data_IF_884541534785
#
_entry.id   IF_884541534785
#
_cell.length_a   1.000
_cell.length_b   1.000
_cell.length_c   1.000
_cell.angle_alpha   90.00
_cell.angle_beta   90.00
_cell.angle_gamma   90.00
#
_symmetry.space_group_name_H-M   'P 1'
#
loop_
_entity.id
_entity.type
_entity.pdbx_description
1 polymer ?
#
# COMPACT_ATOMS: atom_id res chain seq x y z
N UNK A 1 -1.62 18.64 50.11
CA UNK A 1 -2.01 17.73 49.26
C UNK A 1 -3.36 17.40 50.00
N UNK A 2 -4.80 18.01 49.57
CA UNK A 2 -6.16 17.84 49.81
C UNK A 2 -6.45 16.17 50.12
N UNK A 3 -6.91 15.58 51.14
CA UNK A 3 -7.13 14.36 51.57
C UNK A 3 -8.33 13.87 50.52
N UNK A 4 -8.98 14.66 49.52
CA UNK A 4 -9.65 14.08 49.09
C UNK A 4 -9.54 14.11 46.98
N UNK A 5 -8.56 14.63 47.19
CA UNK A 5 -7.16 14.23 45.62
C UNK A 5 -6.81 13.16 45.64
N UNK A 6 -6.50 12.38 46.80
CA UNK A 6 -5.70 10.98 46.60
C UNK A 6 -6.40 9.62 46.31
N UNK A 7 -8.27 9.75 46.21
CA UNK A 7 -8.56 8.67 46.06
C UNK A 7 -8.59 9.01 44.06
N UNK A 8 -9.09 10.08 43.93
CA UNK A 8 -9.44 10.08 42.61
C UNK A 8 -8.21 9.81 41.89
N UNK A 9 -7.03 10.50 42.07
CA UNK A 9 -5.78 10.39 41.38
C UNK A 9 -5.50 8.36 41.14
N UNK A 10 -5.34 8.14 42.21
CA UNK A 10 -5.41 6.05 42.52
C UNK A 10 -6.66 5.84 41.77
N UNK A 11 -7.74 6.23 41.49
CA UNK A 11 -8.84 5.65 40.41
C UNK A 11 -8.39 5.44 38.84
N UNK A 12 -7.52 6.87 38.61
CA UNK A 12 -6.81 7.54 37.16
C UNK A 12 -5.53 6.74 36.94
N UNK A 13 -4.75 6.50 37.83
CA UNK A 13 -3.42 5.73 37.93
C UNK A 13 -3.29 4.26 36.51
N UNK A 14 -4.23 3.35 36.92
CA UNK A 14 -4.30 2.41 35.59
C UNK A 14 -4.74 2.81 34.47
N UNK A 15 -5.16 3.50 34.25
CA UNK A 15 -5.48 4.33 32.57
C UNK A 15 -4.21 5.47 32.09
N UNK A 16 -3.92 6.09 33.20
CA UNK A 16 -2.56 6.59 32.89
C UNK A 16 -1.44 5.64 32.49
N UNK A 17 -0.74 4.39 33.26
CA UNK A 17 -0.73 2.88 32.59
C UNK A 17 -0.56 2.18 31.32
N UNK A 18 -2.10 2.00 31.09
CA UNK A 18 -2.26 1.85 29.76
C UNK A 18 -1.92 3.23 28.69
N UNK A 19 -2.24 4.25 28.76
CA UNK A 19 -2.08 5.33 28.05
C UNK A 19 -0.06 5.33 27.58
N UNK A 20 0.67 5.42 28.90
CA UNK A 20 1.97 5.31 28.70
C UNK A 20 2.62 4.21 27.98
N UNK A 21 1.97 2.49 28.12
CA UNK A 21 2.41 1.72 27.31
C UNK A 21 1.94 1.89 25.95
N UNK A 22 0.96 2.24 25.43
CA UNK A 22 0.48 2.47 24.41
C UNK A 22 1.03 3.55 23.52
N UNK A 23 1.92 4.19 24.13
CA UNK A 23 2.50 5.32 23.72
C UNK A 23 3.84 4.96 22.92
N UNK A 24 4.46 4.20 23.88
CA UNK A 24 5.25 3.25 23.97
C UNK A 24 5.46 2.10 23.05
N UNK A 25 4.41 1.07 22.94
CA UNK A 25 4.26 0.56 21.44
C UNK A 25 3.96 1.43 19.80
N UNK A 26 3.54 2.86 20.09
CA UNK A 26 3.67 3.34 18.96
C UNK A 26 4.60 3.90 18.35
N UNK A 27 5.35 4.84 19.43
CA UNK A 27 6.60 5.07 19.07
C UNK A 27 7.55 4.78 18.00
N UNK A 28 7.90 2.90 17.97
CA UNK A 28 8.84 2.12 17.23
C UNK A 28 8.33 2.07 16.47
N UNK A 29 6.36 1.89 15.81
CA UNK A 29 6.37 2.10 15.28
C UNK A 29 5.96 3.09 14.04
N UNK A 30 6.26 4.60 14.78
CA UNK A 30 6.13 5.68 14.23
C UNK A 30 8.10 5.90 14.05
N UNK A 31 9.01 5.44 14.55
CA UNK A 31 10.58 5.19 13.82
C UNK A 31 10.60 4.50 13.03
N UNK A 32 10.27 3.06 12.98
CA UNK A 32 10.01 2.10 11.93
C UNK A 32 9.61 2.76 10.39
N UNK A 33 8.64 3.27 10.38
CA UNK A 33 8.13 4.05 9.35
C UNK A 33 8.68 5.08 9.00
N UNK A 34 9.21 6.12 9.75
CA UNK A 34 10.31 7.45 9.36
C UNK A 34 11.52 6.78 8.86
N UNK A 35 12.05 5.74 9.19
CA UNK A 35 13.19 5.33 9.00
C UNK A 35 13.59 4.08 7.61
N UNK A 36 11.86 3.54 7.26
CA UNK A 36 11.50 3.24 6.21
C UNK A 36 11.07 4.36 4.90
N UNK A 37 10.81 5.65 5.44
CA UNK A 37 10.76 6.60 4.44
C UNK A 37 11.60 7.21 3.96
N UNK A 38 12.86 7.75 4.77
CA UNK A 38 14.07 8.33 4.17
C UNK A 38 14.60 7.26 3.72
N UNK A 39 14.84 5.81 4.17
CA UNK A 39 15.63 4.66 3.51
C UNK A 39 15.09 4.31 2.32
N UNK A 40 13.33 4.89 1.32
CA UNK A 40 12.94 4.55 0.18
C UNK A 40 12.81 6.10 -0.27
N UNK A 41 13.85 7.01 0.11
CA UNK A 41 13.51 8.30 -0.69
C UNK A 41 14.34 8.64 -1.94
N UNK A 42 15.53 7.72 -1.82
CA UNK A 42 16.40 8.06 -2.58
C UNK A 42 15.39 6.94 -4.31
N UNK A 43 14.98 6.07 -3.93
CA UNK A 43 14.19 5.20 -4.85
C UNK A 43 13.28 5.84 -5.37
N UNK A 44 12.12 6.68 -4.44
CA UNK A 44 11.05 8.05 -4.64
C UNK A 44 11.40 8.44 -5.56
N UNK A 45 12.50 9.54 -5.26
CA UNK A 45 13.18 10.96 -6.24
C UNK A 45 13.94 10.09 -7.74
N UNK A 46 14.35 8.83 -7.77
CA UNK A 46 14.84 8.53 -8.82
C UNK A 46 13.82 8.14 -10.00
N UNK A 47 12.69 7.17 -9.21
CA UNK A 47 11.34 6.03 -9.96
C UNK A 47 10.58 7.10 -9.91
N UNK A 48 9.81 8.03 -9.30
CA UNK A 48 8.50 8.10 -8.93
C UNK A 48 8.17 9.97 -9.54
N UNK A 49 9.43 10.27 -9.27
CA UNK A 49 9.56 11.95 -9.79
C UNK A 49 9.79 12.27 -11.06
N UNK A 50 10.26 11.83 -11.45
CA UNK A 50 10.93 11.89 -13.19
C UNK A 50 9.81 11.79 -14.14
N UNK A 51 8.72 10.79 -13.24
CA UNK A 51 7.96 10.80 -14.34
C UNK A 51 6.56 11.95 -14.68
N UNK A 52 6.82 12.50 -15.88
CA UNK A 52 5.94 13.24 -16.28
C UNK A 52 4.41 14.00 -16.50
N UNK A 53 3.71 12.62 -16.39
CA UNK A 53 2.59 12.42 -16.30
C UNK A 53 2.43 12.13 -14.60
N UNK A 54 0.93 12.46 -14.37
CA UNK A 54 0.13 12.17 -13.24
C UNK A 54 -0.39 11.10 -13.31
N UNK A 55 -0.14 9.50 -13.07
CA UNK A 55 -0.60 8.91 -13.11
C UNK A 55 -0.90 7.84 -12.18
N UNK A 56 -2.04 6.89 -12.22
CA UNK A 56 -3.19 6.61 -11.18
C UNK A 56 -2.50 6.07 -9.79
N UNK A 57 -0.88 5.22 -10.35
CA UNK A 57 0.14 4.71 -9.38
C UNK A 57 1.11 5.88 -9.28
N UNK A 58 1.12 6.93 -9.55
CA UNK A 58 2.12 7.90 -9.05
C UNK A 58 1.30 8.74 -7.85
N UNK A 59 0.21 8.66 -8.53
CA UNK A 59 -1.14 9.55 -7.06
C UNK A 59 -0.73 8.46 -5.68
N UNK A 60 -1.39 7.06 -6.10
CA UNK A 60 -1.66 6.55 -4.74
C UNK A 60 -0.71 6.78 -4.00
N UNK A 61 0.80 6.13 -4.66
CA UNK A 61 2.02 6.17 -3.78
C UNK A 61 2.26 7.42 -3.02
N UNK A 62 2.27 8.54 -3.83
CA UNK A 62 2.66 9.61 -2.74
C UNK A 62 1.43 10.23 -2.15
N UNK A 63 -0.07 9.77 -2.41
CA UNK A 63 -0.77 9.79 -1.24
C UNK A 63 -0.91 8.89 0.18
N UNK A 64 -0.45 7.77 -0.38
CA UNK A 64 -0.32 6.63 1.10
C UNK A 64 0.91 7.20 1.65
N UNK A 65 2.11 7.75 0.90
CA UNK A 65 3.16 8.00 1.49
C UNK A 65 2.87 9.54 3.00
N UNK A 66 2.64 10.43 2.07
CA UNK A 66 2.69 11.65 2.44
C UNK A 66 0.95 11.92 3.55
N UNK A 67 -0.34 11.04 2.90
CA UNK A 67 -0.99 11.03 4.27
C UNK A 67 -0.55 10.09 5.40
N UNK A 68 0.28 9.42 4.83
CA UNK A 68 0.84 8.59 6.57
C UNK A 68 1.83 9.61 7.22
N UNK A 69 2.92 10.52 7.02
CA UNK A 69 3.39 11.10 7.30
C UNK A 69 2.28 12.28 8.42
N UNK A 70 1.36 12.85 7.25
CA UNK A 70 0.37 13.56 8.09
C UNK A 70 -0.38 13.05 9.40
N UNK A 71 -0.27 11.77 9.12
CA UNK A 71 -0.80 10.83 10.10
C UNK A 71 -0.38 10.84 11.47
N UNK A 72 1.21 10.53 10.60
CA UNK A 72 2.04 10.29 12.04
C UNK A 72 2.63 12.06 13.05
N UNK A 73 2.65 12.95 11.93
CA UNK A 73 2.89 14.24 12.71
C UNK A 73 1.55 14.45 13.91
N UNK A 74 0.36 13.97 13.73
CA UNK A 74 -0.75 14.81 13.91
C UNK A 74 -1.13 13.70 14.94
N UNK A 75 -0.48 12.14 14.83
CA UNK A 75 -0.52 11.61 16.49
C UNK A 75 0.40 11.89 17.57
N UNK A 76 1.62 12.15 16.86
CA UNK A 76 2.46 12.76 17.85
C UNK A 76 1.94 14.24 18.64
N UNK A 77 1.23 14.96 17.60
CA UNK A 77 0.95 16.29 18.61
C UNK A 77 -0.36 15.67 19.22
N UNK A 78 -0.75 15.07 18.61
CA UNK A 78 -1.74 14.87 20.14
C UNK A 78 -1.50 13.71 21.03
N UNK A 79 -0.67 12.95 21.00
CA UNK A 79 -0.64 11.62 21.90
C UNK A 79 0.75 12.16 22.85
N UNK A 80 1.59 13.04 22.32
CA UNK A 80 3.11 12.96 22.97
C UNK A 80 2.70 13.99 24.30
N UNK A 81 3.68 14.06 25.55
CA UNK A 81 3.18 15.18 26.03
C UNK A 81 4.37 16.23 25.72
N UNK A 82 3.98 17.15 25.95
CA UNK A 82 4.34 18.88 25.37
C UNK A 82 3.52 19.74 26.09
N UNK A 83 4.11 20.97 26.84
CA UNK A 83 3.05 21.41 27.30
C UNK A 83 2.32 22.63 26.48
N UNK A 84 2.37 22.85 25.31
CA UNK A 84 1.41 23.57 24.62
C UNK A 84 -0.10 23.27 24.88
N UNK A 85 -0.84 24.90 24.80
CA UNK A 85 -1.91 24.61 25.26
C UNK A 85 -2.78 24.13 24.26
N UNK A 86 -3.53 23.62 23.43
CA UNK A 86 -4.69 23.49 22.40
C UNK A 86 -5.96 24.24 23.48
N UNK A 87 -6.49 25.00 22.49
CA UNK A 87 -8.17 25.05 23.09
C UNK A 87 -9.11 23.96 22.32
N UNK A 88 -10.20 23.90 23.23
CA UNK A 88 -10.85 22.53 23.05
C UNK A 88 -11.10 22.08 21.62
N UNK A 89 -11.36 23.10 20.79
CA UNK A 89 -12.35 23.02 19.16
C UNK A 89 -10.78 22.65 18.46
N UNK A 90 -9.65 23.39 18.77
CA UNK A 90 -8.24 23.02 18.36
C UNK A 90 -7.85 21.46 18.62
N UNK A 91 -8.32 21.13 19.69
CA UNK A 91 -8.35 19.26 20.01
C UNK A 91 -8.96 18.69 19.61
N UNK A 92 -10.30 19.59 19.02
CA UNK A 92 -11.65 18.63 17.99
C UNK A 92 -10.90 18.69 16.46
N UNK A 93 -10.48 19.45 15.98
CA UNK A 93 -9.98 19.63 14.26
C UNK A 93 -8.66 18.63 14.54
N UNK A 94 -7.59 18.65 15.60
CA UNK A 94 -6.65 17.40 15.59
C UNK A 94 -7.19 15.77 15.18
N UNK A 95 -7.88 15.74 16.57
CA UNK A 95 -8.45 14.61 16.20
C UNK A 95 -9.38 14.22 15.14
N UNK A 96 -9.84 15.16 14.35
CA UNK A 96 -10.50 14.60 13.08
C UNK A 96 -9.71 14.69 12.11
N UNK A 97 -8.41 15.44 11.77
CA UNK A 97 -7.30 15.33 11.22
C UNK A 97 -6.80 14.33 11.21
N UNK A 98 -6.20 13.20 12.46
CA UNK A 98 -5.71 12.37 12.38
C UNK A 98 -6.75 11.13 12.21
N UNK A 99 -7.94 11.47 12.81
CA UNK A 99 -8.80 10.32 11.69
C UNK A 99 -9.10 10.19 10.20
N UNK A 100 -9.16 11.38 9.43
CA UNK A 100 -9.17 11.83 8.11
C UNK A 100 -8.19 11.15 7.87
N UNK A 101 -6.74 11.56 8.25
CA UNK A 101 -5.26 10.88 7.81
C UNK A 101 -5.35 9.40 7.72
N UNK A 102 -5.52 8.67 8.69
CA UNK A 102 -5.38 7.51 9.07
C UNK A 102 -6.69 6.54 8.09
N UNK A 103 -7.76 7.11 7.72
CA UNK A 103 -8.65 6.63 6.58
C UNK A 103 -8.77 6.51 5.39
N UNK A 104 -7.61 7.40 4.86
CA UNK A 104 -7.11 8.33 3.97
C UNK A 104 -5.89 7.29 3.75
N UNK A 105 -4.81 6.95 4.29
CA UNK A 105 -4.10 6.27 4.13
C UNK A 105 -4.23 4.66 4.10
N UNK A 106 -4.81 4.24 5.00
CA UNK A 106 -5.65 2.91 4.77
C UNK A 106 -6.82 2.59 3.18
N UNK A 107 -6.83 3.29 3.41
CA UNK A 107 -8.00 3.62 1.66
C UNK A 107 -7.01 3.67 0.68
N UNK A 108 -6.35 4.38 0.36
CA UNK A 108 -5.43 4.46 -0.62
C UNK A 108 -4.22 2.84 -0.82
N UNK A 109 -3.57 2.80 0.03
CA UNK A 109 -3.07 1.31 0.71
C UNK A 109 -3.89 -0.08 0.26
N UNK A 110 -5.05 -0.12 0.62
CA UNK A 110 -6.32 -0.74 0.12
C UNK A 110 -6.37 -0.90 -1.49
N UNK A 111 -6.60 0.51 -2.19
CA UNK A 111 -7.02 0.81 -3.50
C UNK A 111 -5.60 0.47 -4.50
N UNK A 112 -4.52 0.67 -4.28
CA UNK A 112 -3.37 0.30 -5.12
C UNK A 112 -3.04 -1.49 -4.48
N UNK A 113 -4.48 -2.48 -3.81
CA UNK A 113 -3.94 -3.76 -4.02
C UNK A 113 -5.24 -3.88 -4.28
N UNK A 114 -6.42 -3.41 -4.99
CA UNK A 114 -6.96 -3.66 -5.78
C UNK A 114 -6.66 -3.74 -7.35
N UNK A 115 -5.79 -2.14 -7.59
CA UNK A 115 -4.76 -1.74 -9.01
C UNK A 115 -4.01 -3.37 -8.94
N UNK A 116 -3.62 -3.81 -8.11
CA UNK A 116 -2.18 -4.71 -8.55
C UNK A 116 -3.82 -6.30 -8.72
N UNK A 117 -4.36 -6.25 -8.34
CA UNK A 117 -5.57 -7.67 -8.65
C UNK A 117 -5.78 -7.19 -9.97
N UNK A 118 -5.94 -5.95 -10.77
CA UNK A 118 -7.05 -5.81 -11.83
C UNK A 118 -5.52 -5.78 -12.62
N UNK A 119 -4.28 -5.66 -12.44
CA UNK A 119 -3.31 -5.88 -13.35
C UNK A 119 -2.99 -7.25 -13.96
N UNK A 120 -3.05 -7.76 -12.33
CA UNK A 120 -3.13 -9.56 -12.61
C UNK A 120 -4.34 -10.26 -13.24
N UNK A 121 -5.07 -9.52 -13.51
CA UNK A 121 -6.42 -9.73 -14.37
C UNK A 121 -6.35 -9.80 -15.80
N UNK A 122 -4.99 -8.86 -16.28
CA UNK A 122 -4.64 -8.57 -17.87
C UNK A 122 -4.81 -7.35 -18.06
N UNK A 123 -5.54 -5.89 -17.21
CA UNK A 123 -5.92 -5.44 -17.72
C UNK A 123 -7.08 -4.81 -18.44
N UNK A 124 -8.06 -6.15 -18.75
CA UNK A 124 -9.53 -5.73 -19.26
C UNK A 124 -10.19 -4.52 -18.90
N UNK A 125 -10.81 -3.81 -19.30
CA UNK A 125 -11.68 -2.46 -19.00
C UNK A 125 -12.76 -2.97 -18.01
N UNK A 126 -13.17 -4.33 -18.58
CA UNK A 126 -14.49 -4.95 -17.38
C UNK A 126 -14.39 -5.60 -16.61
N UNK A 127 -12.98 -5.44 -16.17
CA UNK A 127 -12.74 -6.14 -14.71
C UNK A 127 -12.49 -4.62 -13.82
N UNK A 128 -11.91 -3.64 -14.33
CA UNK A 128 -11.72 -2.60 -13.62
C UNK A 128 -13.14 -2.31 -13.20
N UNK A 129 -14.19 -2.01 -14.26
CA UNK A 129 -15.20 -1.47 -13.10
C UNK A 129 -15.97 -2.80 -12.40
N UNK A 130 -15.98 -4.08 -12.57
CA UNK A 130 -16.21 -4.93 -11.62
C UNK A 130 -15.50 -4.59 -10.09
N UNK A 131 -13.91 -4.43 -10.41
CA UNK A 131 -13.37 -4.39 -9.38
C UNK A 131 -13.43 -2.67 -8.51
N UNK A 132 -13.51 -1.81 -8.75
CA UNK A 132 -14.19 -0.80 -8.80
C UNK A 132 -15.26 -0.53 -8.04
N UNK A 133 -16.67 -1.19 -8.71
CA UNK A 133 -17.97 -0.79 -7.86
C UNK A 133 -17.53 -1.49 -6.65
N UNK A 134 -17.13 -3.11 -6.56
CA UNK A 134 -17.00 -3.60 -5.18
C UNK A 134 -15.97 -3.25 -4.45
N UNK A 135 -14.99 -2.58 -5.21
CA UNK A 135 -14.00 -1.81 -4.11
C UNK A 135 -15.10 -0.48 -3.36
N UNK A 136 -15.78 0.48 -4.05
CA UNK A 136 -16.59 0.84 -3.68
C UNK A 136 -17.94 1.11 -2.69
N UNK A 137 -18.44 -0.17 -3.13
CA UNK A 137 -19.60 -0.90 -2.29
C UNK A 137 -19.19 -0.94 -1.22
N UNK A 138 -17.80 -1.39 -0.84
CA UNK A 138 -17.40 -1.81 0.50
C UNK A 138 -16.86 -0.74 1.08
N UNK A 139 -16.18 0.36 0.60
CA UNK A 139 -15.55 1.06 0.89
C UNK A 139 -16.12 2.44 1.81
N UNK A 140 -17.36 3.09 1.16
CA UNK A 140 -18.45 3.70 0.93
C UNK A 140 -19.10 3.88 2.49
N UNK A 141 -19.60 2.66 2.91
CA UNK A 141 -19.84 2.59 3.89
C UNK A 141 -19.25 2.33 5.17
N UNK A 142 -18.45 1.69 5.38
CA UNK A 142 -17.13 1.62 6.00
C UNK A 142 -16.61 2.55 6.09
N UNK A 143 -16.40 3.57 5.00
CA UNK A 143 -15.77 4.79 5.44
C UNK A 143 -16.90 5.85 6.31
N UNK A 144 -18.01 5.80 5.93
CA UNK A 144 -19.88 6.79 6.38
C UNK A 144 -19.34 5.92 8.10
N UNK A 145 -19.36 4.81 8.13
CA UNK A 145 -19.66 4.27 9.58
C UNK A 145 -18.49 4.56 10.20
N UNK A 146 -17.23 4.13 10.30
CA UNK A 146 -15.70 4.95 10.79
C UNK A 146 -15.88 6.19 10.96
N UNK A 147 -16.30 6.83 10.13
CA UNK A 147 -15.85 8.42 10.51
C UNK A 147 -17.36 8.91 11.44
N UNK A 148 -18.88 8.25 11.17
CA UNK A 148 -19.69 9.01 12.38
C UNK A 148 -19.38 7.87 13.75
N UNK A 149 -18.51 7.01 13.77
CA UNK A 149 -18.27 6.65 14.95
C UNK A 149 -16.90 7.62 15.56
N UNK A 150 -15.93 7.65 14.47
CA UNK A 150 -14.98 9.15 15.29
C UNK A 150 -15.53 10.14 15.70
N UNK A 151 -16.12 10.81 14.51
CA UNK A 151 -16.73 12.27 14.76
C UNK A 151 -17.42 12.29 16.20
N UNK A 152 -18.14 11.06 16.84
CA UNK A 152 -18.94 11.13 17.53
C UNK A 152 -17.61 11.28 18.95
N UNK A 153 -16.95 11.36 18.57
CA UNK A 153 -15.49 11.58 20.07
C UNK A 153 -15.58 13.34 19.84
N UNK A 154 -15.92 13.65 21.25
CA UNK A 154 -15.42 15.08 21.55
C UNK A 154 -14.37 15.43 22.47
N UNK A 155 -13.76 16.33 22.38
CA UNK A 155 -12.54 17.02 23.33
C UNK A 155 -12.96 16.89 24.46
N UNK A 156 -12.26 16.65 25.46
CA UNK A 156 -12.96 17.04 26.94
C UNK A 156 -11.93 18.23 27.44
N UNK A 157 -12.27 19.42 28.28
CA UNK A 157 -11.38 20.18 28.76
C UNK A 157 -10.35 19.21 29.41
N UNK A 158 -8.87 19.49 29.79
CA UNK A 158 -8.24 19.03 30.44
C UNK A 158 -8.39 18.94 32.08
N UNK A 159 -7.76 17.75 32.22
CA UNK A 159 -8.13 17.54 33.85
C UNK A 159 -6.55 18.10 34.38
N UNK A 160 -6.78 18.47 35.99
CA UNK A 160 -5.68 18.68 36.91
C UNK A 160 -4.10 17.77 36.48
N UNK A 161 -4.69 16.58 36.36
CA UNK A 161 -3.53 15.06 35.59
C UNK A 161 -3.21 15.68 34.49
N UNK A 162 -3.94 15.62 33.32
CA UNK A 162 -3.47 15.79 31.92
C UNK A 162 -2.89 17.03 31.97
N UNK A 163 -3.03 18.13 32.50
CA UNK A 163 -2.09 19.31 32.48
C UNK A 163 -0.81 19.56 33.10
N UNK A 164 -0.20 18.22 34.48
CA UNK A 164 0.31 17.50 35.09
C UNK A 164 1.59 16.94 34.38
N UNK A 165 0.99 16.20 33.45
CA UNK A 165 1.75 15.35 32.81
C UNK A 165 2.13 15.86 31.29
N UNK A 166 1.48 17.33 31.11
CA UNK A 166 1.85 17.32 29.64
C UNK A 166 0.90 17.12 28.51
N UNK A 167 -0.27 16.43 28.62
CA UNK A 167 -1.25 15.99 27.69
C UNK A 167 -2.11 17.11 27.14
N UNK A 168 -1.62 17.55 25.50
CA UNK A 168 -2.50 18.54 24.97
C UNK A 168 -3.41 17.84 24.86
N UNK A 169 -4.69 16.93 24.73
CA UNK A 169 -5.66 16.54 24.29
C UNK A 169 -6.60 15.45 25.40
N UNK A 170 -7.35 15.49 25.37
CA UNK A 170 -8.13 14.29 25.98
C UNK A 170 -9.77 14.26 25.74
N UNK A 171 -9.62 12.98 24.93
CA UNK A 171 -10.95 12.59 24.23
C UNK A 171 -12.34 11.34 25.23
N UNK A 172 -13.69 11.45 24.91
CA UNK A 172 -14.27 10.55 24.64
C UNK A 172 -14.06 9.39 24.35
N UNK A 173 -14.61 7.99 25.04
CA UNK A 173 -14.47 6.87 23.84
C UNK A 173 -15.41 6.80 23.01
N UNK A 174 -14.80 6.43 21.65
CA UNK A 174 -16.08 6.60 20.54
C UNK A 174 -17.04 5.39 20.71
N UNK A 175 -17.90 5.48 19.96
CA UNK A 175 -19.01 4.64 20.01
C UNK A 175 -18.64 3.29 19.13
N UNK A 176 -18.43 2.30 19.84
CA UNK A 176 -17.50 1.31 19.46
C UNK A 176 -18.91 0.01 18.99
N UNK A 177 -19.83 0.21 18.77
CA UNK A 177 -20.98 -0.22 17.81
C UNK A 177 -20.67 -0.01 16.73
N UNK A 178 -20.16 1.03 15.85
CA UNK A 178 -19.82 2.14 14.49
C UNK A 178 -18.99 1.43 14.27
N UNK A 179 -18.18 1.49 15.14
CA UNK A 179 -16.67 0.98 14.40
C UNK A 179 -16.46 -0.71 14.45
N UNK A 180 -17.16 -1.61 15.19
CA UNK A 180 -16.67 -3.11 15.09
C UNK A 180 -17.32 -2.99 13.29
N UNK A 181 -18.51 -2.80 12.86
CA UNK A 181 -19.67 -3.11 12.11
C UNK A 181 -18.51 -2.09 10.95
N UNK A 182 -18.09 -1.36 11.19
CA UNK A 182 -17.14 -0.97 9.39
C UNK A 182 -15.68 -1.49 10.02
N UNK A 183 -15.44 -1.74 10.66
CA UNK A 183 -13.80 -2.76 10.78
C UNK A 183 -14.68 -4.07 10.42
N UNK A 184 -15.45 -4.41 10.60
CA UNK A 184 -16.08 -6.38 9.34
C UNK A 184 -16.46 -5.92 8.00
N UNK A 185 -16.42 -4.70 8.04
CA UNK A 185 -17.07 -4.16 6.39
C UNK A 185 -15.63 -4.60 5.71
N UNK A 186 -14.31 -3.65 6.21
CA UNK A 186 -13.02 -3.81 6.08
C UNK A 186 -12.27 -4.76 5.58
N UNK A 187 -12.66 -6.07 7.03
CA UNK A 187 -12.39 -7.35 6.94
C UNK A 187 -12.74 -7.90 5.51
N UNK A 188 -14.19 -7.79 5.70
CA UNK A 188 -14.69 -8.70 4.37
C UNK A 188 -14.42 -8.25 3.23
N UNK A 189 -13.95 -6.55 3.07
CA UNK A 189 -13.39 -6.29 1.71
C UNK A 189 -12.29 -7.00 1.46
N UNK A 190 -11.56 -6.60 2.34
CA UNK A 190 -10.12 -7.70 2.15
C UNK A 190 -10.24 -8.64 2.03
N UNK A 191 -10.60 -9.81 2.82
CA UNK A 191 -11.12 -11.14 2.32
C UNK A 191 -11.32 -11.87 1.09
N UNK A 192 -12.56 -10.74 0.38
CA UNK A 192 -13.13 -10.68 -1.62
C UNK A 192 -11.72 -10.34 -1.93
N UNK A 193 -11.03 -9.42 -1.71
CA UNK A 193 -9.78 -9.43 -2.27
C UNK A 193 -9.15 -10.46 -2.74
N UNK A 194 -8.69 -10.97 -1.01
CA UNK A 194 -7.50 -12.08 -1.26
C UNK A 194 -8.34 -13.52 -2.04
N UNK A 195 -9.62 -13.93 -1.64
CA UNK A 195 -9.94 -14.45 -2.29
C UNK A 195 -9.81 -14.69 -3.86
N UNK A 196 -10.72 -13.35 -4.49
CA UNK A 196 -10.02 -13.30 -6.04
C UNK A 196 -8.65 -12.84 -6.28
N UNK A 197 -8.30 -13.08 -5.36
CA UNK A 197 -6.44 -13.04 -6.08
C UNK A 197 -5.79 -14.30 -6.20
N UNK A 198 -6.71 -15.33 -4.96
CA UNK A 198 -5.83 -16.86 -5.01
C UNK A 198 -6.66 -17.41 -5.76
N UNK A 199 -8.19 -17.32 -6.22
CA UNK A 199 -8.59 -17.78 -7.72
C UNK A 199 -8.03 -17.52 -8.54
N UNK A 200 -7.15 -16.34 -9.08
CA UNK A 200 -6.91 -15.73 -10.10
C UNK A 200 -5.05 -16.34 -9.98
N UNK A 201 -4.45 -16.28 -8.88
CA UNK A 201 -3.53 -16.90 -9.15
C UNK A 201 -3.27 -18.40 -9.12
N UNK A 202 -4.29 -19.55 -8.62
CA UNK A 202 -4.42 -20.66 -8.95
C UNK A 202 -5.14 -20.93 -9.95
N UNK A 203 -6.00 -20.61 -10.56
CA UNK A 203 -7.04 -20.61 -12.03
C UNK A 203 -5.66 -20.40 -13.50
N UNK A 204 -5.12 -18.87 -13.04
CA UNK A 204 -5.02 -18.36 -14.63
C UNK A 204 -3.24 -18.63 -14.17
N UNK A 205 -2.38 -18.76 -13.41
CA UNK A 205 -0.67 -18.60 -13.42
C UNK A 205 -0.31 -19.80 -12.51
N UNK A 206 -0.85 -20.68 -12.38
CA UNK A 206 -0.30 -22.21 -11.58
C UNK A 206 0.42 -22.52 -13.03
N UNK A 207 0.52 -22.21 -14.28
CA UNK A 207 1.00 -22.51 -14.99
C UNK A 207 2.09 -22.17 -15.71
N UNK A 208 2.06 -20.41 -15.60
CA UNK A 208 3.16 -19.47 -16.00
C UNK A 208 4.52 -19.09 -15.22
N UNK A 209 5.32 -19.22 -15.75
CA UNK A 209 6.93 -19.27 -14.97
C UNK A 209 7.08 -17.52 -15.02
N UNK A 210 6.64 -16.96 -15.31
CA UNK A 210 7.23 -15.27 -15.82
C UNK A 210 7.70 -14.86 -14.24
N UNK A 211 8.89 -13.90 -14.50
CA UNK A 211 9.88 -13.59 -13.13
C UNK A 211 8.42 -12.31 -12.28
N UNK A 212 7.93 -11.94 -13.30
CA UNK A 212 6.89 -10.77 -12.67
C UNK A 212 6.13 -11.47 -11.87
N UNK A 213 5.25 -12.29 -12.27
CA UNK A 213 4.05 -13.38 -11.41
C UNK A 213 5.11 -13.62 -9.92
N UNK A 214 6.35 -14.20 -10.52
CA UNK A 214 7.51 -14.76 -8.93
C UNK A 214 7.19 -13.79 -7.95
N UNK A 215 7.43 -12.09 -8.58
CA UNK A 215 7.77 -11.16 -7.45
C UNK A 215 6.21 -10.87 -6.99
N UNK A 216 5.02 -10.72 -7.63
CA UNK A 216 3.61 -10.28 -6.99
C UNK A 216 3.09 -11.39 -6.10
N UNK A 217 3.29 -12.34 -6.99
CA UNK A 217 3.04 -13.74 -5.73
C UNK A 217 4.00 -13.74 -4.80
N UNK A 218 5.43 -13.23 -4.33
CA UNK A 218 5.82 -13.46 -2.90
C UNK A 218 5.38 -12.60 -2.10
N UNK A 219 5.61 -11.10 -2.78
CA UNK A 219 5.76 -9.82 -2.50
C UNK A 219 4.34 -9.66 -1.66
N UNK A 220 3.45 -9.16 -2.92
CA UNK A 220 2.03 -9.29 -2.88
C UNK A 220 1.22 -9.96 -2.02
N UNK A 221 1.41 -11.81 -2.40
CA UNK A 221 0.86 -12.97 -1.82
C UNK A 221 1.24 -12.69 0.05
N UNK A 222 2.69 -12.46 0.57
CA UNK A 222 2.87 -12.05 1.74
C UNK A 222 2.34 -10.88 2.36
N UNK A 223 2.17 -9.84 1.58
CA UNK A 223 1.65 -8.44 2.22
C UNK A 223 -0.56 -9.08 2.37
N UNK A 224 -0.71 -9.54 2.09
CA UNK A 224 -2.52 -10.03 1.75
C UNK A 224 -2.88 -10.74 2.94
N UNK A 225 -1.58 -11.61 3.13
CA UNK A 225 -1.71 -12.61 4.19
C UNK A 225 -1.34 -12.42 5.77
N UNK A 226 -0.51 -11.27 5.45
CA UNK A 226 -0.02 -10.51 6.72
C UNK A 226 -0.99 -9.65 6.81
N UNK A 227 -1.86 -8.86 5.96
CA UNK A 227 -2.65 -7.85 6.14
C UNK A 227 -3.71 -8.75 6.83
N UNK A 228 -4.61 -9.55 6.31
CA UNK A 228 -5.70 -10.29 6.40
C UNK A 228 -5.65 -10.88 8.00
N UNK A 229 -4.62 -11.11 8.30
CA UNK A 229 -4.60 -12.14 10.03
C UNK A 229 -4.37 -10.63 10.96
N UNK A 230 -3.74 -9.61 10.55
CA UNK A 230 -4.17 -8.42 11.40
C UNK A 230 -5.12 -7.68 11.22
N UNK A 231 -6.23 -7.75 10.08
CA UNK A 231 -7.14 -7.15 10.20
C UNK A 231 -8.29 -8.15 10.86
N UNK A 232 -8.30 -9.39 10.74
CA UNK A 232 -8.79 -10.41 11.20
C UNK A 232 -8.67 -9.98 13.31
N UNK A 233 -7.39 -9.98 13.73
CA UNK A 233 -7.18 -9.51 15.62
C UNK A 233 -7.52 -8.38 15.50
N UNK A 234 -7.56 -6.94 14.47
CA UNK A 234 -8.24 -5.62 14.88
C UNK A 234 -9.82 -6.12 15.05
N UNK A 235 -10.69 -6.97 14.24
CA UNK A 235 -11.67 -6.87 14.33
C UNK A 235 -12.41 -7.85 15.50
N UNK A 236 -11.33 -8.50 15.90
CA UNK A 236 -11.50 -9.42 17.32
C UNK A 236 -11.23 -8.39 18.53
N UNK A 237 -10.71 -7.12 18.38
CA UNK A 237 -10.13 -6.36 19.17
C UNK A 237 -11.04 -5.18 19.55
N UNK A 238 -11.94 -5.36 18.29
CA UNK A 238 -13.03 -3.97 18.38
C UNK A 238 -14.05 -4.40 18.49
N UNK A 239 -14.18 -5.68 18.68
CA UNK A 239 -15.87 -6.65 18.78
C UNK A 239 -15.90 -6.58 20.57
N UNK A 240 -16.75 -5.70 20.60
CA UNK A 240 -17.65 -5.85 21.72
C UNK A 240 -17.96 -7.50 22.86
N UNK A 241 -17.30 -7.26 24.16
CA UNK A 241 -17.53 -8.83 24.60
C UNK A 241 -16.08 -9.98 24.39
N UNK A 242 -15.45 -9.48 23.21
CA UNK A 242 -14.66 -10.39 23.00
C UNK A 242 -13.31 -10.33 24.03
N UNK A 243 -12.88 -11.49 24.53
CA UNK A 243 -12.25 -12.04 25.48
C UNK A 243 -10.82 -11.10 24.72
N UNK A 244 -10.09 -11.22 23.83
CA UNK A 244 -9.16 -10.44 23.44
C UNK A 244 -9.59 -8.72 23.59
N UNK A 245 -8.56 -7.73 24.22
CA UNK A 245 -8.68 -6.60 24.55
C UNK A 245 -7.37 -6.57 24.34
N UNK A 246 -7.27 -5.42 23.14
CA UNK A 246 -5.49 -4.97 22.99
C UNK A 246 -5.54 -3.81 23.47
N UNK A 247 -5.47 -3.56 24.79
CA UNK A 247 -5.42 -2.81 26.04
C UNK A 247 -3.99 -1.82 25.42
N UNK A 248 -3.03 -2.25 25.10
CA UNK A 248 -1.92 -1.10 24.61
C UNK A 248 -1.40 -0.92 23.28
N UNK A 249 -2.47 -1.25 22.36
CA UNK A 249 -3.23 -0.91 21.01
C UNK A 249 -1.97 -2.01 19.81
N UNK A 250 -1.06 -2.83 20.38
CA UNK A 250 -0.10 -2.87 19.62
C UNK A 250 -0.55 -3.97 18.78
N UNK A 251 -1.92 -4.57 17.89
CA UNK A 251 -2.12 -5.08 17.09
C UNK A 251 -2.53 -4.05 15.55
N UNK A 252 -3.08 -2.90 16.69
CA UNK A 252 -3.37 -1.94 16.32
C UNK A 252 -1.84 -1.09 15.32
N UNK A 253 -1.19 -0.92 16.40
CA UNK A 253 0.10 -0.08 15.79
C UNK A 253 1.14 -1.19 14.52
N UNK A 254 0.98 -2.38 14.78
CA UNK A 254 1.54 -3.42 14.21
C UNK A 254 0.73 -3.53 12.37
N UNK A 255 -0.59 -3.26 12.81
CA UNK A 255 -1.11 -3.38 11.02
C UNK A 255 -1.21 -2.22 10.39
N UNK A 256 -0.80 -1.15 11.67
CA UNK A 256 -0.39 0.57 10.80
C UNK A 256 0.89 0.53 9.86
N UNK A 257 1.46 -0.47 10.67
CA UNK A 257 3.07 -0.06 10.53
C UNK A 257 3.61 -1.44 9.09
N UNK A 258 2.58 -2.29 8.80
CA UNK A 258 3.03 -3.36 8.20
C UNK A 258 2.13 -3.13 6.92
N UNK A 259 0.81 -2.61 7.02
CA UNK A 259 0.09 -2.07 5.79
C UNK A 259 0.85 -0.77 4.98
N UNK A 260 1.41 0.16 5.20
CA UNK A 260 2.37 0.90 4.93
C UNK A 260 3.22 0.72 4.60
N UNK A 261 4.33 0.11 4.90
CA UNK A 261 5.05 -0.33 4.61
C UNK A 261 5.64 -1.23 3.53
N UNK A 262 4.55 -2.54 3.39
CA UNK A 262 4.37 -3.14 2.40
C UNK A 262 3.70 -2.56 1.08
N UNK A 263 2.29 -1.84 1.58
CA UNK A 263 1.59 -1.00 0.43
C UNK A 263 3.24 -0.15 -0.40
N UNK A 264 4.15 0.40 0.10
CA UNK A 264 4.74 1.24 -0.36
C UNK A 264 6.30 0.32 -1.02
N UNK A 265 6.24 -0.41 -0.55
CA UNK A 265 7.26 -1.73 -1.21
C UNK A 265 6.84 -2.34 -2.07
N UNK A 266 5.37 -2.77 -2.39
CA UNK A 266 4.75 -3.34 -3.29
C UNK A 266 4.50 -2.20 -4.92
N UNK A 267 4.50 -0.94 -4.42
CA UNK A 267 3.86 0.10 -5.63
C UNK A 267 5.77 0.33 -5.80
N UNK A 268 6.55 0.63 -5.21
CA UNK A 268 7.81 0.34 -6.06
C UNK A 268 8.31 -0.77 -6.37
N UNK A 269 7.94 -2.01 -6.17
CA UNK A 269 8.73 -3.02 -6.84
C UNK A 269 8.02 -3.37 -8.20
N UNK A 270 6.13 -2.49 -8.04
CA UNK A 270 5.66 -3.23 -9.50
C UNK A 270 6.17 -1.85 -10.87
N UNK A 271 6.86 -1.24 -10.09
CA UNK A 271 7.50 0.17 -10.70
C UNK A 271 8.90 -1.00 -11.75
N UNK A 272 9.86 -1.35 -10.22
CA UNK A 272 10.78 -1.81 -10.78
C UNK A 272 10.44 -2.93 -12.04
N UNK A 273 9.85 -3.74 -11.99
CA UNK A 273 9.44 -4.88 -12.64
C UNK A 273 8.92 -4.64 -14.18
N UNK A 274 8.90 -3.45 -14.44
CA UNK A 274 8.38 -3.23 -16.03
C UNK A 274 9.52 -3.44 -16.99
N UNK A 275 9.48 -4.67 -16.97
CA UNK A 275 9.55 -5.89 -18.07
C UNK A 275 9.02 -5.70 -19.33
N UNK A 276 9.51 -4.95 -20.20
CA UNK A 276 9.69 -4.92 -21.74
C UNK A 276 7.80 -5.88 -22.41
N UNK A 277 8.38 -7.10 -22.07
CA UNK A 277 7.19 -8.27 -22.32
C UNK A 277 6.03 -8.21 -21.70
N UNK A 278 5.54 -7.50 -20.45
CA UNK A 278 4.31 -7.71 -19.70
C UNK A 278 3.78 -6.05 -19.59
N UNK A 279 4.36 -5.61 -20.63
CA UNK A 279 4.20 -3.69 -20.99
C UNK A 279 2.70 -3.21 -21.61
N UNK A 280 2.18 -4.18 -22.97
CA UNK A 280 1.51 -4.11 -23.25
C UNK A 280 -0.13 -3.94 -22.42
N UNK A 281 -0.04 -4.59 -21.51
CA UNK A 281 -1.64 -4.55 -20.54
C UNK A 281 -1.90 -3.62 -19.26
N UNK A 282 -0.19 -3.74 -18.90
CA UNK A 282 -0.08 -2.63 -17.35
C UNK A 282 0.21 -1.34 -17.53
N UNK A 283 1.65 -0.98 -18.39
CA UNK A 283 1.88 0.16 -18.32
C UNK A 283 0.79 0.99 -18.67
N UNK A 284 0.70 1.22 -19.67
CA UNK A 284 -0.84 1.99 -20.39
C UNK A 284 -1.84 2.27 -19.11
N UNK A 285 -1.84 1.75 -18.15
CA UNK A 285 -3.28 2.22 -16.97
C UNK A 285 -2.15 2.69 -15.80
N UNK A 286 -1.17 2.27 -15.17
CA UNK A 286 -0.45 2.72 -14.46
C UNK A 286 0.81 3.29 -14.72
N UNK A 287 1.50 3.72 -15.67
CA UNK A 287 2.69 4.16 -15.81
C UNK A 287 2.87 4.59 -17.15
N UNK A 288 3.19 6.29 -17.43
CA UNK A 288 3.37 6.35 -19.33
C UNK A 288 4.53 6.14 -19.03
N UNK A 289 4.76 5.13 -20.93
CA UNK A 289 6.10 5.12 -20.96
C UNK A 289 6.56 6.24 -21.93
N UNK A 290 7.44 7.02 -21.88
CA UNK A 290 8.12 7.43 -22.98
C UNK A 290 7.91 7.07 -23.99
N UNK A 291 8.13 6.30 -24.77
CA UNK A 291 8.13 6.04 -26.45
C UNK A 291 9.67 6.68 -26.69
N UNK A 292 9.76 7.63 -26.53
CA UNK A 292 10.84 8.42 -26.94
C UNK A 292 12.38 7.58 -26.52
N UNK A 293 12.36 6.99 -24.98
CA UNK A 293 14.03 6.51 -24.90
C UNK A 293 13.92 5.37 -25.71
N UNK A 294 12.73 4.56 -26.48
CA UNK A 294 13.05 3.87 -27.17
C UNK A 294 13.77 3.52 -28.98
N UNK A 295 13.13 4.55 -28.85
CA UNK A 295 13.43 5.51 -30.80
C UNK A 295 15.10 5.74 -30.70
N UNK A 296 15.37 6.45 -29.60
CA UNK A 296 17.01 7.05 -29.30
C UNK A 296 18.11 5.74 -29.37
N UNK A 297 17.60 4.79 -28.65
CA UNK A 297 18.23 3.20 -28.56
C UNK A 297 18.44 2.65 -29.80
N UNK A 298 17.36 2.81 -30.50
CA UNK A 298 17.19 2.39 -32.18
C UNK A 298 18.50 3.22 -33.09
N UNK A 299 18.08 4.18 -32.59
CA UNK A 299 19.32 5.07 -34.00
C UNK A 299 20.35 4.98 -33.37
N UNK A 300 21.02 4.71 -32.45
CA UNK A 300 22.65 4.79 -32.05
C UNK A 300 22.96 3.56 -32.31
N UNK A 301 22.21 2.57 -32.17
CA UNK A 301 22.56 1.46 -33.20
C UNK A 301 22.24 1.02 -34.70
N UNK A 302 22.20 1.91 -35.37
CA UNK A 302 21.82 2.11 -36.77
C UNK A 302 23.20 2.62 -37.32
N UNK A 303 24.10 3.89 -36.86
CA UNK A 303 25.49 4.10 -37.21
C UNK A 303 26.32 3.32 -36.87
N UNK A 304 26.47 2.88 -36.12
CA UNK A 304 27.61 1.99 -35.94
C UNK A 304 28.10 0.78 -36.88
N UNK A 305 27.06 0.62 -38.31
CA UNK A 305 27.03 -0.16 -39.14
C UNK A 305 27.96 0.84 -40.85
N UNK A 306 28.42 1.41 -40.44
CA UNK A 306 29.09 2.30 -41.42
C UNK A 306 31.20 2.41 -41.14
N UNK A 307 30.72 1.21 -41.15
CA UNK A 307 32.66 1.00 -40.95
C UNK A 307 33.90 1.67 -42.20
N UNK A 308 34.61 2.65 -42.09
CA UNK A 308 35.60 3.20 -42.89
C UNK A 308 36.22 1.89 -43.28
N UNK A 309 36.01 1.86 -44.85
CA UNK A 309 36.60 0.95 -45.84
C UNK A 309 37.95 1.35 -45.91
N UNK A 310 38.87 0.34 -45.20
CA UNK A 310 40.42 0.42 -45.35
C UNK A 310 41.04 -0.89 -45.81
N UNK A 311 41.24 -0.62 -46.87
CA UNK A 311 42.22 -1.96 -48.06
C UNK A 311 43.60 -1.77 -47.21
N UNK A 312 44.12 -2.99 -47.13
CA UNK A 312 45.39 -3.23 -47.11
C UNK A 312 45.12 -4.92 -47.20
N UNK A 313 46.39 -5.34 -47.54
CA UNK A 313 46.44 -6.75 -48.57
C UNK A 313 47.38 -7.73 -47.89
N UNK A 314 46.90 -9.09 -48.34
CA UNK A 314 47.94 -9.89 -48.30
C UNK A 314 47.94 -10.90 -47.08
N UNK A 315 47.68 -12.06 -47.33
CA UNK A 315 47.85 -12.94 -46.32
C UNK A 315 47.40 -14.25 -46.37
N UNK A 316 47.88 -15.08 -46.79
CA UNK A 316 47.16 -16.89 -47.83
C UNK A 316 47.47 -17.72 -46.40
N UNK A 317 46.97 -18.80 -46.50
CA UNK A 317 46.86 -20.10 -46.04
C UNK A 317 46.75 -20.15 -44.62
N UNK A 318 45.48 -21.16 -44.14
CA UNK A 318 45.25 -22.83 -44.31
C UNK A 318 43.92 -22.91 -44.24
N UNK A 319 43.63 -24.28 -44.66
CA UNK A 319 42.29 -25.27 -44.85
C UNK A 319 41.63 -25.51 -43.07
N UNK A 320 40.56 -25.63 -42.88
CA UNK A 320 39.36 -26.50 -41.85
C UNK A 320 38.35 -26.97 -42.42
N UNK A 321 38.51 -27.70 -43.42
CA UNK A 321 36.80 -28.69 -43.52
C UNK A 321 36.24 -28.99 -42.17
N UNK A 322 34.83 -28.62 -42.48
CA UNK A 322 33.82 -29.00 -41.54
C UNK A 322 32.38 -28.63 -41.50
N UNK A 323 32.09 -29.51 -42.45
CA UNK A 323 30.33 -30.09 -42.89
C UNK A 323 29.05 -29.51 -41.64
N UNK A 324 28.33 -29.61 -42.85
CA UNK A 324 26.82 -29.85 -42.83
C UNK A 324 25.54 -29.14 -43.18
N UNK A 325 25.46 -29.22 -44.21
CA UNK A 325 23.90 -28.35 -44.57
C UNK A 325 22.96 -29.08 -43.85
N UNK A 326 21.81 -28.03 -43.18
CA UNK A 326 20.14 -28.47 -43.55
C UNK A 326 19.65 -27.32 -44.05
N UNK A 327 19.35 -28.31 -45.28
CA UNK A 327 17.97 -28.04 -46.67
C UNK A 327 16.45 -27.78 -45.97
N UNK A 328 15.81 -26.71 -46.27
CA UNK A 328 14.46 -26.88 -46.42
C UNK A 328 13.49 -26.73 -45.28
N UNK A 329 12.76 -26.63 -45.35
CA UNK A 329 11.29 -25.91 -45.91
C UNK A 329 10.35 -25.10 -44.95
N UNK A 330 9.60 -24.20 -46.11
CA UNK A 330 8.49 -23.95 -45.66
C UNK A 330 7.68 -24.21 -45.81
N UNK A 331 6.48 -23.68 -44.64
CA UNK A 331 5.29 -24.59 -44.63
C UNK A 331 4.27 -23.13 -44.32
N UNK A 332 3.79 -22.31 -45.12
CA UNK A 332 2.40 -21.38 -45.15
C UNK A 332 1.30 -22.44 -45.03
N UNK A 333 0.16 -22.41 -44.00
CA UNK A 333 -0.87 -23.29 -44.01
C UNK A 333 -1.85 -22.32 -43.74
N UNK A 334 -2.70 -21.85 -44.79
CA UNK A 334 -4.02 -21.65 -44.65
C UNK A 334 -4.86 -22.70 -44.53
N UNK A 335 -6.28 -22.61 -44.90
CA UNK A 335 -7.52 -23.33 -44.67
C UNK A 335 -7.74 -23.74 -42.93
N UNK A 336 -9.44 -23.82 -42.70
CA UNK A 336 -10.35 -23.52 -43.23
C UNK A 336 -11.92 -23.47 -41.79
N UNK A 337 -12.22 -22.70 -41.85
CA UNK A 337 -13.89 -22.79 -42.68
C UNK A 337 -14.75 -24.13 -42.35
N UNK A 338 -15.61 -24.63 -41.56
CA UNK A 338 -16.75 -25.26 -41.68
C UNK A 338 -16.83 -25.86 -40.27
N UNK A 339 -18.33 -26.08 -39.56
CA UNK A 339 -19.54 -26.22 -40.23
C UNK A 339 -20.60 -25.89 -39.60
N UNK A 340 -21.18 -24.91 -39.78
CA UNK A 340 -23.53 -25.33 -39.47
C UNK A 340 -23.33 -26.54 -38.18
N UNK A 341 -24.36 -26.14 -37.37
CA UNK A 341 -26.17 -26.29 -37.00
C UNK A 341 -26.54 -25.75 -36.73
#
# INVERSE_FOLDING_TARGET
>A
MDPEISPEIISLLPVYEALQISQFTQLPTIAALLYHYVFTLDDEVSQIWPQPTWKTGKILFLAIRYTGIVYMTSLLAVNWPHHHEFSVPGCEALGVLVTLAVMLTRTFAEAALWLCLYALLGGKPKYFYLLAIGFLVLTIPAVVLTGMGLMSQRAIPRNILDSLLGYPCSFLPPQRHLLAIGSYIVLARTSLALVVGLVILFVRYRKQNHNLIKVIRREGGIFYISTLILMFFSCLTVTPRSPVKDSYNIVSSLKTLFVYVFADRLLLRLKKVDDRSTQAGISTLVFNHDERASSELLCDAADDLVGPHRDEEGGTIQEGEGMMAIVETSELKTMGKRVEV
#
